data_IF_486591242138
#
_entry.id   IF_486591242138
#
_cell.length_a   1.000
_cell.length_b   1.000
_cell.length_c   1.000
_cell.angle_alpha   90.00
_cell.angle_beta   90.00
_cell.angle_gamma   90.00
#
_symmetry.space_group_name_H-M   'P 1'
#
loop_
_entity.id
_entity.type
_entity.pdbx_description
1 polymer ?
#
# COMPACT_ATOMS: atom_id res chain seq x y z
N UNK A 1 2.24 4.59 16.03
CA UNK A 1 2.43 4.21 14.89
C UNK A 1 3.61 3.37 14.16
N UNK A 2 3.45 2.47 13.42
CA UNK A 2 4.31 1.49 12.68
C UNK A 2 5.09 1.91 11.52
N UNK A 3 6.07 1.86 12.19
CA UNK A 3 7.05 2.59 11.13
C UNK A 3 8.41 0.85 11.28
N UNK A 4 9.43 1.10 10.65
CA UNK A 4 10.42 0.13 10.51
C UNK A 4 11.24 -0.31 11.46
N UNK A 5 11.08 1.17 12.39
CA UNK A 5 11.82 1.45 13.90
C UNK A 5 10.93 -0.09 14.93
N UNK A 6 9.54 0.14 14.32
CA UNK A 6 8.65 -0.31 15.94
C UNK A 6 8.29 -1.71 15.62
N UNK A 7 9.09 -2.13 14.38
CA UNK A 7 9.42 -3.83 14.07
C UNK A 7 10.37 -4.53 14.93
N UNK A 8 10.43 -5.35 15.76
CA UNK A 8 11.40 -5.86 16.52
C UNK A 8 12.40 -6.33 15.35
N UNK A 9 13.56 -6.16 15.90
CA UNK A 9 14.77 -6.25 14.92
C UNK A 9 14.97 -8.02 14.56
N UNK A 10 14.50 -8.83 15.20
CA UNK A 10 14.47 -10.45 15.55
C UNK A 10 13.39 -10.95 14.15
N UNK A 11 12.40 -10.05 13.93
CA UNK A 11 11.50 -10.22 12.38
C UNK A 11 11.83 -9.43 11.45
N UNK A 12 12.36 -8.12 11.53
CA UNK A 12 12.98 -7.69 10.58
C UNK A 12 14.51 -8.46 9.82
N UNK A 13 15.25 -8.99 10.56
CA UNK A 13 16.52 -9.72 10.26
C UNK A 13 15.98 -11.25 9.62
N UNK A 14 14.68 -11.41 9.52
CA UNK A 14 14.19 -12.26 8.72
C UNK A 14 14.16 -12.36 7.20
N UNK A 15 13.82 -11.27 6.79
CA UNK A 15 13.84 -10.53 5.53
C UNK A 15 15.33 -9.99 4.69
N UNK A 16 15.61 -10.16 2.92
CA UNK A 16 16.94 -9.97 2.64
C UNK A 16 16.97 -8.48 3.00
N UNK A 17 18.23 -7.64 2.44
CA UNK A 17 18.25 -6.58 2.28
C UNK A 17 17.86 -5.70 1.22
N UNK A 18 17.08 -4.94 1.64
CA UNK A 18 16.17 -4.10 0.21
C UNK A 18 15.13 -4.53 0.23
N UNK A 19 14.42 -5.38 1.39
CA UNK A 19 13.50 -5.87 1.25
C UNK A 19 12.23 -4.47 1.23
N UNK A 20 11.01 -4.22 -0.15
CA UNK A 20 10.65 -3.06 0.03
C UNK A 20 9.34 -2.83 1.53
N UNK A 21 9.75 -1.53 1.98
CA UNK A 21 8.61 -1.48 3.05
C UNK A 21 7.56 -1.50 3.55
N UNK A 22 7.05 -1.54 2.27
CA UNK A 22 5.04 -1.83 2.07
C UNK A 22 5.46 -3.63 2.82
N UNK A 23 6.11 -4.07 1.66
CA UNK A 23 6.12 -5.69 1.78
C UNK A 23 6.44 -5.98 3.54
N UNK A 24 7.47 -5.17 4.37
CA UNK A 24 7.43 -5.92 5.55
C UNK A 24 6.81 -5.19 6.17
N UNK A 25 5.78 -4.31 6.02
CA UNK A 25 4.72 -3.92 6.91
C UNK A 25 3.48 -4.90 7.16
N UNK A 26 3.17 -5.41 5.64
CA UNK A 26 2.20 -6.22 5.32
C UNK A 26 2.63 -7.80 6.29
N UNK A 27 4.21 -8.02 6.22
CA UNK A 27 4.39 -9.89 6.56
C UNK A 27 4.04 -9.46 7.96
N UNK A 28 4.63 -7.81 8.40
CA UNK A 28 4.38 -8.08 9.91
C UNK A 28 3.22 -8.00 10.76
N UNK A 29 2.28 -7.29 10.00
CA UNK A 29 0.94 -7.24 10.12
C UNK A 29 -0.01 -8.63 10.24
N UNK A 30 0.63 -9.59 9.43
CA UNK A 30 0.18 -10.94 8.97
C UNK A 30 1.10 -11.98 9.72
N UNK A 31 2.12 -12.08 9.92
CA UNK A 31 3.07 -13.43 10.59
C UNK A 31 3.80 -12.85 12.65
N UNK A 32 3.52 -11.54 12.73
CA UNK A 32 3.80 -11.27 13.45
C UNK A 32 3.25 -12.09 14.73
N UNK A 33 4.19 -12.28 16.03
CA UNK A 33 3.57 -12.77 17.30
C UNK A 33 2.43 -11.63 17.54
N UNK A 34 1.68 -12.47 18.64
CA UNK A 34 0.80 -11.96 19.57
C UNK A 34 1.03 -10.54 20.29
N UNK A 35 2.26 -10.67 20.98
CA UNK A 35 2.90 -10.16 21.54
C UNK A 35 3.00 -8.51 21.06
N UNK A 36 3.85 -8.57 19.97
CA UNK A 36 4.76 -7.77 19.20
C UNK A 36 3.32 -6.56 18.61
N UNK A 37 1.88 -7.83 17.75
CA UNK A 37 1.10 -6.79 17.83
C UNK A 37 0.05 -6.40 18.33
N UNK A 38 0.36 -6.98 19.78
CA UNK A 38 -0.66 -6.26 21.36
C UNK A 38 -1.66 -5.04 20.62
N UNK A 39 -0.47 -3.74 20.61
CA UNK A 39 -0.77 -2.40 20.67
C UNK A 39 -1.37 -2.43 19.31
N UNK A 40 -1.07 -3.06 18.63
CA UNK A 40 -1.99 -2.49 16.97
C UNK A 40 -3.36 -2.84 17.17
N UNK A 41 -4.10 -3.85 18.19
CA UNK A 41 -5.26 -4.61 18.17
C UNK A 41 -6.52 -3.65 18.22
N UNK A 42 -6.70 -2.64 18.87
CA UNK A 42 -7.60 -1.75 19.05
C UNK A 42 -7.81 -0.96 17.79
N UNK A 43 -6.62 -0.81 17.03
CA UNK A 43 -6.55 0.27 15.85
C UNK A 43 -6.80 -0.71 14.78
N UNK A 44 -6.11 -2.15 14.62
CA UNK A 44 -6.67 -3.09 13.66
C UNK A 44 -8.38 -3.55 13.27
N UNK A 45 -9.22 -3.27 15.00
CA UNK A 45 -10.39 -3.71 15.05
C UNK A 45 -11.28 -2.55 14.12
N UNK A 46 -10.69 -1.44 13.61
CA UNK A 46 -11.47 -0.03 13.07
C UNK A 46 -11.09 -0.26 11.25
N UNK A 47 -10.34 -1.43 10.93
CA UNK A 47 -9.88 -1.41 9.73
C UNK A 47 -11.10 -2.00 8.75
N UNK A 48 -10.76 -1.34 7.41
CA UNK A 48 -12.00 -1.78 6.32
C UNK A 48 -11.94 -2.98 6.23
N UNK A 49 -13.66 -3.82 6.46
CA UNK A 49 -13.52 -5.16 6.31
C UNK A 49 -13.09 -5.77 4.50
N UNK A 50 -12.51 -6.55 4.51
CA UNK A 50 -11.93 -7.40 2.41
C UNK A 50 -13.01 -7.03 1.67
N UNK A 51 -14.71 -6.85 1.94
CA UNK A 51 -15.68 -7.07 1.21
C UNK A 51 -15.42 -5.22 0.82
N UNK A 52 -15.08 -4.31 1.63
CA UNK A 52 -15.02 -2.96 1.17
C UNK A 52 -13.72 -2.45 -0.01
N UNK A 53 -13.02 -3.31 0.39
CA UNK A 53 -11.73 -3.22 -0.88
C UNK A 53 -12.56 -3.95 -2.03
N UNK A 54 -13.08 -4.99 -2.15
CA UNK A 54 -13.56 -5.59 -3.36
C UNK A 54 -14.13 -4.57 -3.94
N UNK A 55 -15.52 -4.48 -3.09
CA UNK A 55 -16.34 -3.59 -3.56
C UNK A 55 -15.77 -1.66 -4.55
N UNK A 56 -14.43 -1.78 -4.18
CA UNK A 56 -14.02 -0.05 -3.92
C UNK A 56 -12.54 -0.22 -4.83
N UNK A 57 -11.55 -1.30 -4.90
CA UNK A 57 -10.54 -1.49 -5.53
C UNK A 57 -10.48 -2.06 -6.55
N UNK A 58 -9.72 -1.59 -7.48
CA UNK A 58 -9.89 -2.35 -9.31
C UNK A 58 -8.84 -3.58 -9.32
N UNK A 59 -7.68 -3.42 -8.20
CA UNK A 59 -7.17 -4.80 -8.15
C UNK A 59 -7.46 -6.06 -7.88
N UNK A 60 -8.63 -5.91 -7.07
CA UNK A 60 -9.76 -6.77 -6.81
C UNK A 60 -11.01 -7.21 -7.47
N UNK A 61 -11.31 -6.02 -8.32
CA UNK A 61 -12.27 -6.06 -9.55
C UNK A 61 -12.44 -7.41 -10.45
N UNK A 62 -13.65 -7.73 -10.92
CA UNK A 62 -13.34 -8.75 -12.04
C UNK A 62 -12.94 -8.41 -13.55
N UNK A 63 -12.20 -8.77 -14.11
CA UNK A 63 -12.16 -8.50 -15.48
C UNK A 63 -13.30 -7.68 -16.29
N UNK A 64 -14.19 -8.20 -16.24
CA UNK A 64 -15.50 -7.14 -16.96
C UNK A 64 -15.43 -6.07 -16.12
N UNK A 65 -15.39 -5.53 -14.74
CA UNK A 65 -15.79 -4.00 -14.52
C UNK A 65 -14.21 -3.73 -14.75
N UNK A 66 -12.89 -4.20 -15.10
CA UNK A 66 -11.60 -3.89 -15.05
C UNK A 66 -11.89 -3.35 -16.78
N UNK A 67 -12.28 -3.86 -17.85
CA UNK A 67 -12.70 -2.57 -19.04
C UNK A 67 -13.69 -1.86 -19.33
N UNK A 68 -13.76 -1.23 -17.88
CA UNK A 68 -13.83 0.24 -17.73
C UNK A 68 -13.32 1.42 -16.78
N UNK A 69 -12.06 0.98 -16.99
CA UNK A 69 -10.94 1.55 -16.17
C UNK A 69 -10.54 2.33 -16.68
N UNK A 70 -10.01 3.60 -16.61
CA UNK A 70 -9.50 4.87 -17.67
C UNK A 70 -8.27 4.42 -18.21
N UNK A 71 -8.03 4.76 -19.23
CA UNK A 71 -6.62 4.63 -19.88
C UNK A 71 -5.38 4.57 -18.88
N UNK A 72 -5.73 5.66 -18.06
CA UNK A 72 -4.11 5.68 -17.34
C UNK A 72 -4.02 4.36 -16.31
N UNK A 73 -5.03 3.98 -15.82
CA UNK A 73 -5.24 2.40 -14.98
C UNK A 73 -4.82 1.58 -15.83
N UNK A 74 -5.67 1.23 -17.10
CA UNK A 74 -5.12 -0.08 -17.78
C UNK A 74 -4.55 -0.03 -18.59
N UNK A 75 -4.22 1.23 -19.54
CA UNK A 75 -3.29 1.61 -20.28
C UNK A 75 -3.62 0.78 -21.92
N UNK A 76 -5.54 0.88 -21.91
CA UNK A 76 -6.15 0.25 -22.85
C UNK A 76 -7.26 1.78 -23.28
N UNK A 77 -6.87 2.04 -24.68
CA UNK A 77 -7.69 3.10 -25.07
C UNK A 77 -8.61 2.52 -26.37
N UNK A 78 -9.83 1.80 -25.64
CA UNK A 78 -10.95 1.89 -26.33
C UNK A 78 -11.64 2.86 -27.50
N UNK A 79 -11.52 4.30 -27.68
CA UNK A 79 -11.87 5.11 -28.32
C UNK A 79 -10.58 5.83 -29.40
N UNK A 80 -9.07 5.60 -29.24
CA UNK A 80 -8.45 6.04 -30.21
C UNK A 80 -7.65 4.86 -30.18
N UNK A 81 -7.37 4.79 -31.61
CA UNK A 81 -5.84 3.86 -32.34
C UNK A 81 -4.64 4.52 -31.43
N UNK A 82 -4.09 3.46 -30.93
CA UNK A 82 -3.01 4.01 -30.00
C UNK A 82 -1.95 4.93 -31.33
N UNK A 83 -1.51 5.99 -30.72
CA UNK A 83 -0.69 6.87 -31.12
C UNK A 83 0.47 6.09 -30.75
N UNK A 84 1.23 6.21 -31.20
CA UNK A 84 2.80 5.52 -31.50
C UNK A 84 3.01 5.71 -29.83
N UNK A 85 3.44 4.48 -29.21
CA UNK A 85 3.93 4.73 -27.37
C UNK A 85 4.83 5.50 -27.61
N UNK A 86 4.65 6.89 -26.81
CA UNK A 86 5.47 7.64 -26.60
C UNK A 86 6.64 6.98 -26.33
N UNK A 87 7.54 7.14 -26.53
CA UNK A 87 9.18 6.38 -26.48
C UNK A 87 9.46 7.06 -24.28
N UNK A 88 8.86 7.60 -23.79
CA UNK A 88 8.72 8.26 -22.51
C UNK A 88 8.05 7.60 -21.55
N UNK A 89 8.44 6.66 -20.30
CA UNK A 89 7.04 6.00 -19.59
C UNK A 89 6.76 7.62 -18.60
N UNK A 90 5.41 7.23 -18.42
CA UNK A 90 4.90 8.20 -17.36
C UNK A 90 4.33 7.35 -16.56
N UNK A 91 4.60 8.13 -15.27
CA UNK A 91 4.75 7.81 -13.80
C UNK A 91 3.57 7.61 -13.37
N UNK A 92 2.36 7.63 -14.37
CA UNK A 92 1.00 7.75 -14.20
C UNK A 92 -0.24 6.88 -15.64
N UNK A 93 0.64 5.88 -15.61
CA UNK A 93 0.10 4.65 -17.21
C UNK A 93 -0.05 3.71 -16.28
N UNK A 94 -0.55 2.58 -16.63
CA UNK A 94 0.13 1.37 -16.64
C UNK A 94 -0.68 0.46 -14.65
N UNK A 95 -1.23 1.86 -13.89
CA UNK A 95 -1.31 1.69 -12.62
C UNK A 95 -1.93 0.51 -12.27
N UNK A 96 -2.45 0.01 -12.82
CA UNK A 96 -2.91 -1.67 -12.16
C UNK A 96 -2.08 -2.67 -12.17
N UNK A 97 -1.28 -2.54 -13.19
CA UNK A 97 -0.04 -3.46 -13.45
C UNK A 97 0.85 -3.60 -13.06
N UNK A 98 1.29 -2.08 -12.54
CA UNK A 98 2.26 -2.26 -11.45
C UNK A 98 2.04 -2.25 -10.56
N UNK A 99 0.47 -1.80 -9.76
CA UNK A 99 0.15 -2.56 -8.37
C UNK A 99 0.03 -4.06 -8.27
N UNK A 100 0.09 -4.91 -9.19
CA UNK A 100 -0.51 -6.31 -9.15
C UNK A 100 0.98 -6.98 -8.92
N UNK A 101 1.97 -6.05 -9.65
CA UNK A 101 3.56 -6.15 -9.53
C UNK A 101 4.01 -6.61 -8.72
N UNK A 102 3.73 -4.73 -8.06
CA UNK A 102 4.02 -4.79 -6.43
C UNK A 102 3.68 -6.19 -5.19
N UNK A 103 2.37 -6.33 -5.78
CA UNK A 103 1.80 -7.30 -4.60
C UNK A 103 2.24 -7.86 -4.96
N UNK A 104 2.69 -8.88 -6.25
CA UNK A 104 3.22 -10.41 -6.50
C UNK A 104 4.78 -10.31 -5.92
N UNK A 105 5.40 -9.02 -5.80
CA UNK A 105 6.84 -9.53 -5.66
C UNK A 105 6.94 -9.27 -4.33
N UNK A 106 6.20 -8.47 -3.45
CA UNK A 106 5.69 -8.80 -1.98
C UNK A 106 5.43 -9.83 -1.30
N UNK A 107 4.67 -10.82 -1.86
CA UNK A 107 4.07 -12.20 -1.92
C UNK A 107 5.31 -13.18 -1.92
N UNK A 108 6.04 -12.97 -3.05
CA UNK A 108 7.10 -13.96 -2.83
C UNK A 108 7.53 -14.11 -2.44
N UNK A 109 8.15 -12.79 -2.03
CA UNK A 109 9.79 -12.15 -0.67
C UNK A 109 9.07 -13.25 0.91
N UNK A 110 7.67 -12.39 1.04
CA UNK A 110 7.16 -13.36 2.31
C UNK A 110 7.11 -14.55 2.52
N UNK A 111 6.32 -15.06 1.40
CA UNK A 111 6.49 -16.55 1.90
C UNK A 111 7.48 -17.56 1.31
N UNK A 112 8.91 -16.88 0.96
CA UNK A 112 10.45 -17.00 0.77
C UNK A 112 10.33 -16.98 2.53
N UNK A 113 10.28 -16.24 3.12
CA UNK A 113 10.22 -16.21 5.03
C UNK A 113 9.14 -16.95 5.24
N UNK A 114 8.26 -17.06 5.35
CA UNK A 114 6.95 -17.59 6.04
C UNK A 114 6.39 -18.68 5.14
N UNK A 115 6.87 -19.93 4.47
CA UNK A 115 5.90 -20.66 3.45
C UNK A 115 4.49 -20.65 3.92
N UNK A 116 4.21 -20.50 5.24
CA UNK A 116 2.90 -21.21 5.11
C UNK A 116 1.89 -19.84 5.85
N UNK A 117 2.33 -18.61 5.05
CA UNK A 117 1.13 -17.58 5.05
C UNK A 117 -0.06 -17.78 4.42
N UNK A 118 -0.65 -17.61 4.62
CA UNK A 118 -1.87 -17.78 3.90
C UNK A 118 -2.22 -15.95 2.87
N UNK A 119 -2.85 -16.33 1.71
CA UNK A 119 -2.88 -15.30 0.57
C UNK A 119 -4.01 -14.60 0.96
N UNK A 120 -4.87 -15.06 1.67
CA UNK A 120 -6.34 -14.08 1.98
C UNK A 120 -5.69 -12.74 2.97
N UNK A 121 -5.14 -13.54 3.91
CA UNK A 121 -4.60 -12.47 5.27
C UNK A 121 -3.84 -11.99 4.46
N UNK A 122 -2.56 -11.70 3.96
CA UNK A 122 -1.19 -11.55 3.66
C UNK A 122 -1.90 -10.27 2.66
N UNK A 123 -2.45 -10.17 1.57
CA UNK A 123 -3.39 -9.80 0.59
C UNK A 123 -3.97 -8.50 1.42
N UNK A 124 -5.11 -9.05 2.10
CA UNK A 124 -5.81 -7.97 3.16
C UNK A 124 -4.71 -6.66 3.71
N UNK A 125 -3.94 -7.64 4.21
CA UNK A 125 -2.68 -6.30 5.16
C UNK A 125 -2.36 -5.50 4.11
N UNK A 126 -1.44 -6.17 3.07
CA UNK A 126 -1.35 -5.48 2.05
C UNK A 126 -2.15 -4.43 1.24
N UNK A 127 -3.19 -4.34 1.40
CA UNK A 127 -4.29 -3.90 0.92
C UNK A 127 -4.29 -2.22 2.30
N UNK A 128 -4.56 -2.83 3.05
CA UNK A 128 -4.48 -2.06 4.57
C UNK A 128 -2.92 -0.96 4.77
N UNK A 129 -2.04 -1.67 4.25
CA UNK A 129 -0.75 -0.77 3.80
C UNK A 129 -0.97 -0.02 3.00
N UNK A 130 -1.06 -0.20 1.78
CA UNK A 130 -1.35 0.21 0.65
C UNK A 130 -2.80 1.14 0.60
N UNK A 131 -3.40 1.57 1.53
CA UNK A 131 -4.58 2.34 1.73
C UNK A 131 -4.39 3.38 2.62
N UNK A 132 -3.55 3.05 4.06
CA UNK A 132 -3.92 3.81 4.61
C UNK A 132 -2.27 3.95 5.66
N UNK A 133 -1.40 3.73 4.43
CA UNK A 133 0.37 4.62 4.62
C UNK A 133 -0.01 6.08 4.42
N UNK A 134 0.95 7.17 4.95
CA UNK A 134 1.30 8.16 4.90
C UNK A 134 2.51 8.26 4.04
N UNK A 135 2.84 9.16 3.61
CA UNK A 135 4.42 9.40 3.31
C UNK A 135 4.93 9.91 4.31
N UNK A 136 6.28 9.18 4.73
CA UNK A 136 6.84 9.37 6.02
C UNK A 136 8.60 9.38 5.41
N UNK A 137 9.56 9.79 6.14
CA UNK A 137 10.85 9.52 6.25
C UNK A 137 11.45 10.24 7.85
N UNK A 138 11.96 8.97 7.94
CA UNK A 138 12.38 9.17 9.54
C UNK A 138 13.64 10.89 9.53
N UNK A 139 13.98 11.44 10.24
CA UNK A 139 15.22 12.53 10.31
C UNK A 139 16.43 12.16 10.56
N UNK A 140 16.63 12.38 9.36
CA UNK A 140 18.33 12.37 8.64
C UNK A 140 17.85 11.27 7.73
N UNK A 141 16.86 10.28 7.11
CA UNK A 141 17.38 9.98 6.12
C UNK A 141 17.11 10.23 4.87
N UNK A 142 17.44 10.20 3.45
CA UNK A 142 17.33 10.69 2.40
C UNK A 142 16.14 9.72 1.87
N UNK A 143 15.64 10.17 0.83
CA UNK A 143 14.74 9.57 0.33
C UNK A 143 14.69 8.08 -0.77
N UNK A 144 14.29 7.03 -0.30
CA UNK A 144 14.52 5.91 -0.88
C UNK A 144 14.18 6.49 -2.62
N UNK A 145 14.92 5.21 -3.74
CA UNK A 145 14.53 4.99 -4.94
C UNK A 145 13.23 5.11 -5.37
N UNK A 146 12.92 4.20 -4.73
CA UNK A 146 11.54 3.86 -4.67
C UNK A 146 10.60 4.90 -3.60
N UNK A 147 10.01 5.68 -3.97
CA UNK A 147 9.12 7.17 -3.28
C UNK A 147 8.24 6.06 -2.18
N UNK A 148 7.65 5.09 -3.13
CA UNK A 148 6.75 4.15 -2.01
C UNK A 148 7.32 3.28 -0.57
N UNK A 149 8.65 3.37 -0.56
CA UNK A 149 9.46 2.82 0.44
C UNK A 149 9.42 4.15 1.50
N UNK A 150 9.13 5.68 1.67
CA UNK A 150 8.80 6.26 2.50
C UNK A 150 7.67 6.62 3.01
N UNK A 151 6.76 5.30 3.67
CA UNK A 151 6.04 5.46 4.51
C UNK A 151 6.10 5.21 5.87
N UNK A 152 4.63 5.19 6.47
CA UNK A 152 4.72 4.87 8.05
C UNK A 152 2.92 4.66 8.34
N UNK A 153 2.56 4.02 8.89
CA UNK A 153 1.13 3.82 9.39
C UNK A 153 0.50 4.51 10.56
N UNK A 154 0.10 5.48 10.51
CA UNK A 154 -0.35 6.66 11.87
C UNK A 154 -2.05 5.93 12.19
N UNK A 155 -1.74 5.29 13.72
CA UNK A 155 -3.29 4.69 14.08
C UNK A 155 -4.14 6.52 14.32
N UNK A 156 -5.34 6.43 14.12
CA UNK A 156 -5.76 7.73 14.07
C UNK A 156 -5.90 8.82 13.19
N UNK A 157 -5.25 9.11 12.63
CA UNK A 157 -4.51 9.98 11.57
C UNK A 157 -5.50 9.28 10.23
N UNK A 158 -5.22 8.05 9.90
CA UNK A 158 -5.62 7.14 8.91
C UNK A 158 -7.14 6.70 9.01
N UNK A 159 -8.16 7.45 9.86
CA UNK A 159 -9.38 7.79 9.89
C UNK A 159 -9.70 8.95 8.86
N UNK A 160 -8.95 9.75 9.15
CA UNK A 160 -9.35 11.31 7.80
C UNK A 160 -9.34 10.73 6.13
N UNK A 161 -10.94 10.61 5.88
CA UNK A 161 -10.87 10.66 4.43
C UNK A 161 -10.73 11.92 4.00
N UNK A 162 -9.79 11.62 2.44
CA UNK A 162 -9.79 12.31 1.54
C UNK A 162 -10.65 13.75 1.14
N UNK A 163 -10.57 14.71 1.29
CA UNK A 163 -11.38 15.64 0.63
C UNK A 163 -11.06 16.49 -0.67
N UNK A 164 -11.30 16.74 -1.76
CA UNK A 164 -10.68 17.83 -2.91
C UNK A 164 -10.77 19.16 -2.51
N UNK A 165 -11.42 19.42 -1.09
CA UNK A 165 -11.77 20.54 -1.09
C UNK A 165 -10.81 21.10 0.18
N UNK A 166 -9.94 21.82 0.07
CA UNK A 166 -8.72 21.97 1.05
C UNK A 166 -9.06 23.14 2.41
N UNK A 167 -9.59 22.56 3.51
CA UNK A 167 -9.78 23.78 4.37
C UNK A 167 -8.74 24.63 4.33
N UNK A 168 -8.84 25.73 3.75
CA UNK A 168 -8.51 27.35 4.20
C UNK A 168 -8.78 27.51 5.78
N UNK A 169 -7.92 27.75 6.59
CA UNK A 169 -7.81 28.36 7.88
C UNK A 169 -7.69 29.68 7.60
N UNK A 170 -9.07 30.09 7.89
CA UNK A 170 -9.12 31.80 8.18
C UNK A 170 -8.38 32.28 8.92
N UNK A 171 -7.53 33.13 8.56
CA UNK A 171 -6.72 33.84 9.44
C UNK A 171 -7.89 34.94 9.89
N UNK A 172 -8.51 34.63 11.16
CA UNK A 172 -9.47 35.58 11.87
C UNK A 172 -8.71 36.45 12.52
N UNK A 173 -7.35 37.45 12.09
CA UNK A 173 -7.30 38.75 12.78
C UNK A 173 -8.65 39.48 13.21
N UNK A 174 -9.04 39.44 14.68
CA UNK A 174 -9.59 40.48 15.41
C UNK A 174 -8.43 41.12 16.28
#
# INVERSE_FOLDING_TARGET
MLTSERIPSYFTSKFPDGTPTHALYAAFLTNGNAEDLEEFNAWRKTWPSRQDFEDSMPILWSESLRNYLPPSISSHWHSIQSRDKLQYETTHQNLLAQQEQRLRTAWDIVVSVFPDTDWETFSYHWLIVNTRSFFYLMPGQEPPEDRNDAMALLPFADYFNHSDVAVREYDSIK
#
